data_IF_408392488585
#
_entry.id   IF_408392488585
#
_cell.length_a   1.000
_cell.length_b   1.000
_cell.length_c   1.000
_cell.angle_alpha   90.00
_cell.angle_beta   90.00
_cell.angle_gamma   90.00
#
_symmetry.space_group_name_H-M   'P 1'
#
loop_
_entity.id
_entity.type
_entity.pdbx_description
1 polymer ?
#
# COMPACT_ATOMS: atom_id res chain seq x y z
N UNK A 1 6.03 -9.76 -11.79
CA UNK A 1 6.55 -9.99 -10.90
C UNK A 1 7.36 -10.24 -10.03
N UNK A 2 6.95 -10.43 -8.74
CA UNK A 2 8.04 -9.97 -7.15
C UNK A 2 8.82 -11.38 -7.27
N UNK A 3 10.23 -10.86 -6.89
CA UNK A 3 11.14 -11.91 -6.68
C UNK A 3 12.05 -10.95 -5.20
N UNK A 4 12.25 -11.78 -4.53
CA UNK A 4 13.12 -11.50 -3.25
C UNK A 4 14.43 -12.74 -3.33
N UNK A 5 15.64 -11.70 -3.21
CA UNK A 5 16.52 -12.93 -3.18
C UNK A 5 17.35 -12.68 -1.62
N UNK A 6 17.86 -13.46 -1.07
CA UNK A 6 18.66 -13.76 0.40
C UNK A 6 17.99 -11.99 0.98
N UNK A 7 16.99 -12.11 1.21
CA UNK A 7 16.20 -10.79 1.87
C UNK A 7 16.32 -10.97 3.54
N UNK A 8 16.96 -9.92 4.45
CA UNK A 8 17.63 -10.48 5.55
C UNK A 8 17.33 -8.93 6.34
N UNK A 9 16.54 -8.87 7.37
CA UNK A 9 16.32 -7.81 8.21
C UNK A 9 16.03 -8.25 9.98
N UNK A 10 17.19 -7.16 10.47
CA UNK A 10 17.84 -7.44 11.72
C UNK A 10 17.21 -5.73 12.24
N UNK A 11 16.52 -5.93 13.12
CA UNK A 11 16.16 -4.50 13.79
C UNK A 11 17.34 -3.98 14.35
N UNK A 12 17.04 -2.27 15.29
CA UNK A 12 18.34 -2.12 16.25
C UNK A 12 18.48 -2.86 17.82
N UNK A 13 17.47 -3.81 18.18
CA UNK A 13 17.30 -4.71 19.09
C UNK A 13 17.70 -5.86 18.48
N UNK A 14 18.46 -6.25 17.68
CA UNK A 14 19.12 -7.43 17.47
C UNK A 14 18.21 -8.42 16.86
N UNK A 15 16.73 -8.39 17.18
CA UNK A 15 15.94 -9.41 16.34
C UNK A 15 15.77 -9.53 14.78
N UNK A 16 16.39 -10.45 14.25
CA UNK A 16 16.05 -10.95 13.01
C UNK A 16 14.79 -11.11 12.79
N UNK A 17 14.23 -10.04 11.94
CA UNK A 17 12.88 -10.32 11.21
C UNK A 17 12.85 -11.51 10.40
N UNK A 18 13.44 -11.15 9.26
CA UNK A 18 13.50 -12.15 8.07
C UNK A 18 14.95 -12.23 8.27
N UNK A 19 15.16 -13.64 7.48
CA UNK A 19 16.70 -14.28 7.67
C UNK A 19 16.45 -15.58 6.56
N UNK A 20 17.47 -14.37 5.24
CA UNK A 20 17.69 -15.08 3.89
C UNK A 20 16.79 -15.01 3.07
N UNK A 21 15.66 -14.67 3.22
CA UNK A 21 14.41 -15.10 2.39
C UNK A 21 14.54 -15.04 1.14
N UNK A 22 14.29 -16.12 0.02
CA UNK A 22 14.38 -16.09 -1.10
C UNK A 22 12.79 -16.42 -1.86
N UNK A 23 12.36 -16.10 -2.52
CA UNK A 23 11.11 -15.87 -3.36
C UNK A 23 10.62 -15.78 -4.44
N UNK A 24 9.97 -16.16 -4.96
CA UNK A 24 9.08 -15.87 -6.75
C UNK A 24 7.84 -15.57 -6.53
N UNK A 25 7.24 -14.71 -6.51
CA UNK A 25 5.75 -14.37 -6.29
C UNK A 25 5.24 -13.86 -8.30
N UNK A 26 4.61 -14.69 -8.92
CA UNK A 26 4.19 -14.55 -10.07
C UNK A 26 2.76 -13.37 -9.97
N UNK A 27 2.23 -13.31 -11.11
CA UNK A 27 1.28 -12.33 -10.99
C UNK A 27 0.23 -13.68 -10.03
N UNK A 28 -0.81 -12.90 -9.72
CA UNK A 28 -1.95 -13.88 -9.03
C UNK A 28 -1.98 -13.29 -7.34
N UNK A 29 -3.54 -13.66 -7.08
CA UNK A 29 -3.39 -13.29 -5.23
C UNK A 29 -3.03 -14.14 -4.52
N UNK A 30 -1.99 -14.25 -3.30
CA UNK A 30 -1.42 -14.92 -3.01
C UNK A 30 -2.00 -14.53 -1.08
N UNK A 31 -1.77 -15.40 -0.40
CA UNK A 31 -1.77 -15.29 1.20
C UNK A 31 -0.59 -15.20 1.95
N UNK A 32 0.15 -14.63 2.50
CA UNK A 32 0.94 -14.70 3.92
C UNK A 32 0.78 -15.15 4.88
N UNK A 33 1.32 -16.40 4.90
CA UNK A 33 0.39 -16.93 6.34
C UNK A 33 1.82 -17.23 7.44
N UNK A 34 0.99 -17.50 8.42
CA UNK A 34 2.30 -17.61 9.73
C UNK A 34 1.90 -16.83 10.90
N UNK A 35 2.31 -17.48 12.36
CA UNK A 35 1.91 -16.60 13.85
C UNK A 35 2.42 -15.23 13.38
N UNK A 36 2.38 -14.59 14.81
CA UNK A 36 2.56 -13.22 15.34
C UNK A 36 4.16 -13.19 15.31
N UNK A 37 4.82 -12.58 14.89
CA UNK A 37 6.06 -12.23 14.92
C UNK A 37 7.29 -13.12 14.09
N UNK A 38 6.27 -13.91 12.97
CA UNK A 38 7.00 -14.58 12.04
C UNK A 38 7.65 -13.78 10.56
N UNK A 39 7.12 -11.92 10.63
CA UNK A 39 8.37 -10.83 9.81
C UNK A 39 7.07 -10.80 8.60
N UNK A 40 5.94 -11.40 9.11
CA UNK A 40 4.81 -11.24 8.05
C UNK A 40 4.74 -9.52 7.62
N UNK A 41 4.61 -8.85 8.63
CA UNK A 41 4.85 -7.04 8.23
C UNK A 41 6.23 -6.50 7.94
N UNK A 42 7.13 -7.28 8.72
CA UNK A 42 7.91 -6.83 7.98
C UNK A 42 8.18 -6.26 6.16
N UNK A 43 8.20 -8.20 5.95
CA UNK A 43 8.29 -8.12 4.68
C UNK A 43 7.31 -7.70 3.85
N UNK A 44 6.37 -7.16 4.12
CA UNK A 44 5.05 -6.36 3.41
C UNK A 44 5.72 -4.60 3.31
N UNK A 45 6.28 -4.69 4.34
CA UNK A 45 7.11 -2.98 4.18
C UNK A 45 8.12 -2.81 3.57
N UNK A 46 9.03 -3.66 3.60
CA UNK A 46 9.67 -3.96 2.48
C UNK A 46 9.64 -4.21 1.24
N UNK A 47 8.50 -4.81 1.18
CA UNK A 47 8.02 -4.43 -0.51
C UNK A 47 7.30 -3.58 -0.43
N UNK A 48 6.67 -3.04 0.13
CA UNK A 48 5.76 -1.30 0.44
C UNK A 48 7.15 -0.15 0.31
N UNK A 49 8.43 -0.41 0.42
CA UNK A 49 9.11 0.84 0.08
C UNK A 49 9.20 1.43 1.46
N UNK A 50 8.55 1.01 2.79
CA UNK A 50 8.73 1.84 3.27
C UNK A 50 9.46 1.19 5.01
N UNK A 51 10.07 0.50 4.42
CA UNK A 51 11.64 0.08 5.28
C UNK A 51 12.07 -1.11 4.37
N UNK A 52 13.75 -0.59 4.44
CA UNK A 52 15.22 -0.70 3.92
C UNK A 52 15.26 -1.91 4.61
N UNK A 53 15.67 -3.46 3.65
CA UNK A 53 16.15 -4.84 4.49
C UNK A 53 17.63 -4.40 4.79
N UNK A 54 18.47 -5.08 6.08
CA UNK A 54 19.52 -5.18 6.39
C UNK A 54 20.47 -5.43 4.87
N UNK A 55 19.66 -6.42 4.40
CA UNK A 55 20.53 -6.79 3.43
C UNK A 55 19.54 -7.95 1.71
N UNK A 56 20.15 -8.22 0.64
CA UNK A 56 19.54 -8.97 0.14
C UNK A 56 19.28 -8.34 -1.04
N UNK A 57 17.77 -8.41 -1.79
CA UNK A 57 17.19 -7.29 -2.89
C UNK A 57 15.87 -7.82 -3.29
N UNK A 58 15.29 -6.88 -3.13
CA UNK A 58 13.69 -6.91 -3.83
C UNK A 58 13.26 -6.53 -5.19
N UNK A 59 13.07 -7.08 -6.42
CA UNK A 59 12.96 -6.57 -7.32
C UNK A 59 11.03 -6.69 -7.69
N UNK A 60 10.53 -5.71 -8.19
CA UNK A 60 9.04 -6.44 -8.99
C UNK A 60 9.60 -5.62 -10.57
N UNK A 61 8.50 -6.45 -11.57
CA UNK A 61 8.90 -6.54 -12.74
C UNK A 61 10.83 -6.20 -13.30
N UNK A 62 11.52 -6.42 -12.18
CA UNK A 62 12.76 -6.36 -13.12
C UNK A 62 13.52 -4.54 -12.35
N UNK A 63 12.18 -3.86 -11.71
CA UNK A 63 12.94 -2.75 -11.23
C UNK A 63 13.31 -3.03 -9.29
N UNK A 64 14.55 -2.69 -9.60
CA UNK A 64 15.15 -2.77 -7.99
C UNK A 64 13.93 -1.79 -6.72
N UNK A 65 13.66 -2.40 -5.47
CA UNK A 65 12.32 -1.57 -5.20
C UNK A 65 12.97 -0.69 -4.44
N UNK A 66 14.28 -0.50 -3.89
CA UNK A 66 15.54 0.02 -2.84
C UNK A 66 16.03 0.72 -3.65
N UNK A 67 16.50 0.68 -5.03
CA UNK A 67 17.33 1.71 -5.59
C UNK A 67 15.81 2.71 -7.09
N UNK A 68 14.91 2.45 -6.68
CA UNK A 68 13.85 2.98 -7.54
C UNK A 68 12.72 3.06 -6.91
N UNK A 69 12.58 3.24 -5.52
CA UNK A 69 11.27 3.21 -4.90
C UNK A 69 10.40 4.25 -5.06
N UNK A 70 10.66 5.02 -6.55
CA UNK A 70 9.28 5.85 -6.57
C UNK A 70 8.74 5.21 -7.90
N UNK A 71 9.71 4.81 -8.68
CA UNK A 71 8.76 3.93 -9.90
C UNK A 71 7.57 2.87 -8.73
N UNK A 72 8.20 2.51 -8.29
CA UNK A 72 7.69 0.65 -7.35
C UNK A 72 5.98 1.59 -6.42
N UNK A 73 6.39 3.08 -6.00
CA UNK A 73 5.24 3.56 -5.12
C UNK A 73 4.16 4.09 -6.13
N UNK A 74 4.81 4.66 -7.61
CA UNK A 74 3.77 4.77 -8.88
C UNK A 74 2.66 4.04 -9.27
N UNK A 75 3.65 2.49 -8.80
CA UNK A 75 2.22 1.04 -9.52
C UNK A 75 1.93 0.07 -8.21
N UNK A 76 2.22 0.66 -6.60
CA UNK A 76 1.95 -0.11 -5.75
C UNK A 76 0.77 0.63 -5.34
N UNK A 77 0.00 -0.56 -4.22
CA UNK A 77 -1.04 0.03 -3.77
C UNK A 77 -0.87 -0.54 -2.23
N UNK A 78 -0.98 0.16 -1.57
CA UNK A 78 -0.59 -0.36 0.25
C UNK A 78 -1.94 -0.13 0.93
N UNK A 79 -2.65 -0.90 1.98
CA UNK A 79 -3.60 -0.67 2.77
C UNK A 79 -2.86 -1.28 4.08
N UNK A 80 -2.25 -0.23 4.93
CA UNK A 80 -1.28 -0.77 6.26
C UNK A 80 -2.70 -1.33 6.88
N UNK A 81 -2.49 -1.93 8.14
CA UNK A 81 -3.56 -2.46 9.04
C UNK A 81 -4.30 -1.34 10.02
N UNK A 82 -3.65 -0.47 10.19
CA UNK A 82 -3.89 0.64 11.06
C UNK A 82 -3.17 2.39 9.86
N UNK A 83 -4.09 2.89 9.49
CA UNK A 83 -4.09 4.16 8.70
C UNK A 83 -4.22 5.54 9.63
N UNK A 84 -3.80 6.41 10.01
CA UNK A 84 -4.39 7.07 10.37
C UNK A 84 -4.73 8.38 10.06
N UNK A 85 -5.87 8.95 10.40
CA UNK A 85 -7.41 9.91 10.00
C UNK A 85 -6.66 10.87 10.16
N UNK A 86 -6.38 11.75 9.13
CA UNK A 86 -7.02 13.43 9.73
C UNK A 86 -8.22 14.13 10.34
N UNK A 87 -8.44 14.74 11.60
CA UNK A 87 -9.80 14.82 12.05
C UNK A 87 -10.56 15.35 11.27
N UNK A 88 -10.06 16.13 9.97
CA UNK A 88 -11.21 17.28 9.54
C UNK A 88 -11.42 16.93 8.00
N UNK A 89 -10.50 15.70 7.22
CA UNK A 89 -10.65 15.51 6.24
C UNK A 89 -11.42 14.54 5.39
N UNK A 90 -12.01 14.91 4.80
CA UNK A 90 -13.10 14.24 4.15
C UNK A 90 -12.85 12.81 3.30
N UNK A 91 -13.54 12.13 2.82
CA UNK A 91 -13.16 10.71 1.53
C UNK A 91 -13.02 11.46 0.41
N UNK A 92 -13.70 12.42 0.43
CA UNK A 92 -13.68 12.83 -1.20
C UNK A 92 -12.06 13.64 -0.97
N UNK A 93 -11.52 14.68 -0.31
CA UNK A 93 -10.74 15.70 -0.39
C UNK A 93 -9.73 14.42 -0.02
N UNK A 94 -9.28 13.77 0.70
CA UNK A 94 -8.14 13.01 0.64
C UNK A 94 -7.88 11.70 -0.29
N UNK A 95 -8.87 11.05 -1.11
CA UNK A 95 -8.78 10.50 -2.37
C UNK A 95 -8.04 11.80 -3.29
N UNK A 96 -8.74 13.13 -3.66
CA UNK A 96 -7.95 13.25 -4.51
C UNK A 96 -7.02 13.87 -4.18
N UNK A 97 -6.42 14.32 -3.34
CA UNK A 97 -5.05 14.72 -2.85
C UNK A 97 -4.07 13.33 -3.26
N UNK A 98 -4.77 12.13 -2.70
CA UNK A 98 -3.89 10.93 -3.23
C UNK A 98 -3.83 10.78 -4.43
N UNK A 99 -4.92 11.32 -5.65
CA UNK A 99 -4.76 10.93 -6.67
C UNK A 99 -3.62 11.87 -7.71
N UNK A 100 -3.56 12.94 -6.84
CA UNK A 100 -2.54 14.23 -7.43
C UNK A 100 -0.98 13.30 -6.74
N UNK A 101 -0.89 13.13 -5.59
CA UNK A 101 0.26 11.94 -5.37
C UNK A 101 0.29 11.08 -6.38
N UNK A 102 -0.35 10.48 -6.88
CA UNK A 102 -0.50 9.40 -7.57
C UNK A 102 0.41 9.51 -8.92
N UNK A 103 0.17 11.04 -9.05
CA UNK A 103 0.98 11.28 -10.48
C UNK A 103 -0.47 11.53 -11.67
N UNK A 104 -1.98 11.89 -10.76
CA UNK A 104 -3.16 12.00 -12.21
C UNK A 104 -3.14 13.34 -11.85
N UNK A 105 -2.39 13.82 -12.96
CA UNK A 105 -2.32 15.40 -13.47
C UNK A 105 -4.06 16.13 -13.62
N UNK A 106 -4.51 15.61 -14.38
CA UNK A 106 -6.12 16.34 -14.99
C UNK A 106 -7.15 15.75 -13.86
N UNK A 107 -7.37 17.45 -13.95
CA UNK A 107 -8.88 17.52 -12.54
C UNK A 107 -9.93 16.39 -12.68
N UNK A 108 -10.20 16.56 -14.24
CA UNK A 108 -11.42 15.91 -14.59
C UNK A 108 -11.12 14.16 -14.17
N UNK A 109 -9.91 13.47 -14.75
CA UNK A 109 -9.23 12.32 -14.49
C UNK A 109 -9.42 12.09 -12.89
N UNK A 110 -8.94 13.38 -12.04
CA UNK A 110 -9.23 12.66 -10.77
C UNK A 110 -10.80 12.98 -10.75
N UNK A 111 -11.04 13.46 -10.32
CA UNK A 111 -12.57 14.03 -10.50
C UNK A 111 -13.55 12.19 -10.42
N UNK A 112 -13.49 11.45 -11.66
CA UNK A 112 -13.69 10.56 -12.31
C UNK A 112 -13.48 9.20 -11.41
N UNK A 113 -11.89 9.47 -11.31
CA UNK A 113 -11.32 8.28 -10.58
C UNK A 113 -11.84 8.03 -9.00
N UNK A 114 -12.15 9.35 -8.14
CA UNK A 114 -12.35 9.37 -7.16
C UNK A 114 -13.94 9.21 -6.88
N UNK A 115 -14.83 9.57 -7.95
CA UNK A 115 -16.28 8.74 -7.47
C UNK A 115 -16.18 7.60 -8.07
N UNK A 116 -15.59 7.23 -8.98
CA UNK A 116 -15.68 5.53 -9.28
C UNK A 116 -15.01 4.74 -8.21
N UNK A 117 -14.04 4.78 -7.84
CA UNK A 117 -13.62 4.36 -6.41
C UNK A 117 -14.41 4.50 -5.16
N UNK A 118 -15.35 5.59 -4.63
CA UNK A 118 -16.04 5.81 -3.57
C UNK A 118 -17.37 5.32 -4.26
N UNK A 119 -18.18 4.94 -4.96
CA UNK A 119 -18.84 3.77 -5.83
C UNK A 119 -18.78 2.66 -5.60
N UNK A 120 -17.39 1.91 -6.07
CA UNK A 120 -17.01 0.89 -5.60
C UNK A 120 -16.85 0.12 -4.33
N UNK A 121 -17.00 1.17 -3.59
CA UNK A 121 -16.44 0.66 -2.29
C UNK A 121 -17.61 1.18 -1.33
N UNK A 122 -19.14 1.88 -1.79
CA UNK A 122 -20.22 1.83 -1.40
C UNK A 122 -20.12 3.11 0.26
N UNK A 123 -19.04 4.45 -0.41
CA UNK A 123 -18.60 5.08 0.45
C UNK A 123 -19.43 6.68 -0.50
N UNK A 124 -19.61 6.52 -1.81
CA UNK A 124 -20.31 8.10 -2.31
C UNK A 124 -21.13 8.32 -1.58
N UNK A 125 -22.38 7.71 -1.04
CA UNK A 125 -23.08 8.97 -0.05
C UNK A 125 -22.78 9.61 1.11
N UNK A 126 -21.58 9.06 1.43
CA UNK A 126 -20.93 9.45 2.87
C UNK A 126 -19.32 10.39 2.43
N UNK A 127 -19.49 10.69 1.16
CA UNK A 127 -18.12 11.14 0.33
C UNK A 127 -17.45 12.79 1.42
N UNK A 128 -18.53 13.28 1.33
CA UNK A 128 -18.04 14.07 2.29
C UNK A 128 -18.05 14.29 3.59
N UNK A 129 -18.52 13.46 4.61
CA UNK A 129 -18.10 13.03 6.14
C UNK A 129 -16.32 13.09 5.92
N UNK A 130 -16.21 13.64 7.24
CA UNK A 130 -14.64 13.52 8.06
C UNK A 130 -14.57 11.88 8.01
N UNK A 131 -13.19 11.16 7.65
CA UNK A 131 -13.01 9.87 7.90
C UNK A 131 -12.88 10.22 9.32
N UNK A 132 -12.59 10.84 9.92
CA UNK A 132 -12.69 10.31 11.51
C UNK A 132 -14.03 9.90 11.99
N UNK A 133 -15.25 10.54 11.73
CA UNK A 133 -16.30 9.89 12.15
C UNK A 133 -16.44 8.39 11.29
N UNK A 134 -16.30 8.03 10.27
CA UNK A 134 -16.57 6.45 9.85
C UNK A 134 -16.30 4.94 10.88
N UNK A 135 -17.22 4.90 10.67
CA UNK A 135 -17.09 3.25 11.19
C UNK A 135 -16.06 2.62 11.25
N UNK A 136 -15.50 1.11 12.10
CA UNK A 136 -14.44 0.80 11.47
C UNK A 136 -14.57 0.14 9.98
N UNK A 137 -15.35 -0.55 9.35
CA UNK A 137 -16.23 -0.92 8.60
C UNK A 137 -16.10 -0.05 7.16
N UNK A 138 -16.22 0.69 7.32
CA UNK A 138 -16.08 2.39 6.46
C UNK A 138 -14.90 2.96 6.38
N UNK A 139 -14.25 2.33 7.39
CA UNK A 139 -12.50 3.10 7.46
C UNK A 139 -11.78 2.21 6.54
N UNK A 140 -11.83 0.53 7.26
CA UNK A 140 -11.74 -0.40 5.78
C UNK A 140 -11.88 -0.17 4.36
N UNK A 141 -12.74 -0.05 4.08
CA UNK A 141 -13.25 -0.04 2.64
C UNK A 141 -12.82 1.73 1.97
N UNK A 142 -12.74 2.46 2.68
CA UNK A 142 -11.72 3.41 2.80
C UNK A 142 -10.61 3.57 2.46
N UNK A 143 -9.46 2.82 3.29
CA UNK A 143 -8.46 2.37 2.86
C UNK A 143 -8.39 1.01 1.64
N UNK A 144 -9.07 0.42 1.13
CA UNK A 144 -9.23 -0.33 -0.17
C UNK A 144 -9.28 0.52 -0.94
N UNK A 145 -10.09 1.93 -1.50
CA UNK A 145 -10.00 2.60 -1.94
C UNK A 145 -9.17 3.25 -2.16
N UNK A 146 -8.34 3.95 -1.22
CA UNK A 146 -6.96 4.28 -1.12
C UNK A 146 -6.04 3.58 -1.68
N UNK A 147 -5.84 2.00 -1.75
CA UNK A 147 -4.77 1.01 -1.99
C UNK A 147 -5.17 1.24 -3.54
N UNK A 148 -6.40 1.35 -4.34
CA UNK A 148 -6.53 1.11 -5.88
C UNK A 148 -6.64 2.49 -6.70
N UNK A 149 -5.89 3.42 -5.77
CA UNK A 149 -5.96 4.63 -6.69
C UNK A 149 -4.62 4.31 -7.21
N UNK A 150 -4.44 4.79 -8.47
CA UNK A 150 -3.59 5.05 -10.02
C UNK A 150 -3.55 3.37 -10.63
N UNK A 151 -4.97 2.95 -10.06
CA UNK A 151 -4.79 1.62 -10.61
C UNK A 151 -2.86 0.81 -10.74
N UNK A 152 -3.12 -0.33 -9.69
CA UNK A 152 -1.33 -0.48 -8.81
C UNK A 152 -1.63 -1.80 -9.71
N UNK A 153 -0.22 -2.23 -9.87
CA UNK A 153 0.08 -3.48 -10.61
C UNK A 153 0.07 -4.39 -8.94
N UNK A 154 0.59 -3.69 -8.40
CA UNK A 154 0.94 -4.88 -7.05
C UNK A 154 -0.05 -3.69 -6.04
N UNK A 155 -1.04 -4.31 -5.03
CA UNK A 155 -1.32 -4.50 -3.53
C UNK A 155 -1.07 -5.36 -2.47
#
# INVERSE_FOLDING_TARGET
>A
MLTLTDVTHVYPNNTRALDGVTLEIPRGMYGLLGPNGAGKSTLMRSIATLQTPSSGAITFDGIDVMAEPEAIRARLGYLPQDFGVYPRVTAYDMLEHMAVLKGIAGSAERKETVETLLNQVNLWKVRKKAIAGFSGGMRQRFGIAQALIGNPDLI
#
